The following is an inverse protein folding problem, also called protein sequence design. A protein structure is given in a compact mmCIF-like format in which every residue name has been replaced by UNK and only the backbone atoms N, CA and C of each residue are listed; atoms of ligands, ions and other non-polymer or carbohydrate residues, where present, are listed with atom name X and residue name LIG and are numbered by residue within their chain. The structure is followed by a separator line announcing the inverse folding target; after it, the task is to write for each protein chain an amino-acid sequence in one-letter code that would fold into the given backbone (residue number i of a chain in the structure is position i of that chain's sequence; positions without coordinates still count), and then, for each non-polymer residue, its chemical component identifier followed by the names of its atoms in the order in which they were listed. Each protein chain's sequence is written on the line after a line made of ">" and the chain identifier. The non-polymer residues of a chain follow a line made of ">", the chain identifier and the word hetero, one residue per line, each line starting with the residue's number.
data_IF_613045054528
#
_entry.id   IF_613045054528
#
_cell.length_a   1.000
_cell.length_b   1.000
_cell.length_c   1.000
_cell.angle_alpha   90.00
_cell.angle_beta   90.00
_cell.angle_gamma   90.00
#
_symmetry.space_group_name_H-M   'P 1'
#
loop_
_entity.id
_entity.type
_entity.pdbx_description
1 polymer ?
#
# COMPACT_ATOMS: atom_id res chain seq x y z
N UNK A 1 -22.57 25.12 1.54
CA UNK A 1 -21.34 24.63 0.61
C UNK A 1 -20.11 24.73 2.07
N UNK A 2 -19.99 23.61 2.47
CA UNK A 2 -19.12 23.34 3.35
C UNK A 2 -17.47 23.70 3.24
N UNK A 3 -17.11 24.45 4.33
CA UNK A 3 -15.72 24.58 3.94
C UNK A 3 -15.08 23.48 3.71
N UNK A 4 -14.37 23.49 2.40
CA UNK A 4 -13.32 22.53 1.80
C UNK A 4 -11.94 22.43 2.95
N UNK A 5 -12.33 21.35 3.51
CA UNK A 5 -11.08 20.74 4.37
C UNK A 5 -9.95 20.62 3.87
N UNK A 6 -8.79 21.80 4.53
CA UNK A 6 -7.52 21.55 4.35
C UNK A 6 -7.28 20.14 3.63
N UNK A 7 -6.48 19.38 2.94
CA UNK A 7 -5.26 18.41 2.82
C UNK A 7 -4.67 18.52 4.12
N UNK A 8 -4.84 18.06 4.86
CA UNK A 8 -3.54 18.00 5.79
C UNK A 8 -2.43 16.89 5.39
N UNK A 9 -1.48 16.92 4.84
CA UNK A 9 -0.57 16.07 4.32
C UNK A 9 -0.53 15.01 5.86
N UNK A 10 -0.44 13.56 5.47
CA UNK A 10 -0.55 12.71 6.60
C UNK A 10 1.09 12.27 7.32
N UNK A 11 1.17 12.56 8.31
CA UNK A 11 2.40 12.31 8.92
C UNK A 11 2.84 11.16 8.58
N UNK A 12 4.03 10.89 8.25
CA UNK A 12 5.04 10.05 6.95
C UNK A 12 6.05 9.33 8.84
N UNK A 13 5.51 8.47 8.91
CA UNK A 13 6.07 7.82 9.89
C UNK A 13 7.18 6.64 9.26
N UNK A 14 8.26 6.97 9.26
CA UNK A 14 9.54 5.88 8.35
C UNK A 14 10.65 5.86 9.58
N UNK A 15 10.38 4.32 10.12
CA UNK A 15 11.58 4.24 10.97
C UNK A 15 12.22 3.11 10.38
N UNK A 16 13.35 2.86 8.95
CA UNK A 16 13.88 2.33 8.43
C UNK A 16 15.39 2.27 8.82
N UNK A 17 15.96 1.65 8.76
CA UNK A 17 17.72 1.68 9.67
C UNK A 17 18.32 2.34 8.57
N UNK A 18 18.22 2.67 6.99
CA UNK A 18 18.58 3.22 5.92
C UNK A 18 18.35 5.01 6.34
N UNK A 19 17.55 5.33 6.66
CA UNK A 19 16.47 6.90 7.16
C UNK A 19 17.56 8.15 7.00
N UNK A 20 18.40 7.22 8.60
CA UNK A 20 19.69 8.37 8.86
C UNK A 20 20.66 8.66 7.37
N UNK A 21 21.15 7.64 6.77
CA UNK A 21 21.40 7.73 5.39
C UNK A 21 21.03 8.70 3.93
N UNK A 22 19.94 7.79 4.28
CA UNK A 22 19.00 8.78 2.84
C UNK A 22 18.89 10.26 3.22
N UNK A 23 18.40 10.22 4.27
CA UNK A 23 18.20 11.90 4.97
C UNK A 23 19.62 12.56 4.60
N UNK A 24 20.73 11.86 4.85
CA UNK A 24 22.00 13.05 4.29
C UNK A 24 22.07 12.78 2.91
N UNK A 25 22.37 11.90 2.00
CA UNK A 25 22.77 11.53 0.89
C UNK A 25 21.75 12.48 -0.41
N UNK A 26 20.52 11.93 -0.20
CA UNK A 26 19.45 12.36 -1.31
C UNK A 26 19.20 13.93 -1.46
N UNK A 27 19.60 14.94 -0.44
CA UNK A 27 19.67 16.19 -0.40
C UNK A 27 20.61 16.45 -1.36
N UNK A 28 21.61 16.20 -0.85
CA UNK A 28 22.93 16.75 -1.43
C UNK A 28 23.28 16.02 -3.23
N UNK A 29 22.64 15.15 -3.24
CA UNK A 29 22.17 14.62 -5.11
C UNK A 29 21.31 15.10 -5.32
N UNK A 30 19.66 16.00 -5.12
CA UNK A 30 18.81 16.42 -5.22
C UNK A 30 19.55 18.04 -5.83
N UNK A 31 20.10 18.24 -4.93
CA UNK A 31 20.94 19.99 -5.43
C UNK A 31 21.64 20.25 -6.42
N UNK A 32 22.07 18.79 -7.07
CA UNK A 32 23.27 19.28 -7.83
C UNK A 32 23.07 18.43 -9.17
N UNK A 33 21.43 18.00 -9.04
CA UNK A 33 20.30 18.00 -10.25
C UNK A 33 20.40 19.23 -11.48
N UNK A 34 20.83 18.81 -12.69
CA UNK A 34 20.31 19.77 -14.00
C UNK A 34 19.00 20.38 -13.61
N UNK A 35 18.47 21.71 -13.81
CA UNK A 35 17.50 22.20 -14.01
C UNK A 35 16.07 21.47 -14.77
N UNK A 36 16.68 20.93 -15.49
CA UNK A 36 15.63 20.29 -16.83
C UNK A 36 15.08 19.30 -16.22
N UNK A 37 15.74 18.07 -14.86
CA UNK A 37 15.17 17.18 -14.39
C UNK A 37 13.80 17.28 -13.43
N UNK A 38 13.09 16.96 -13.34
CA UNK A 38 12.03 17.49 -12.76
C UNK A 38 11.75 15.96 -11.61
N UNK A 39 10.89 16.19 -10.38
CA UNK A 39 10.13 14.74 -10.06
C UNK A 39 9.46 13.83 -10.81
N UNK A 40 8.56 14.25 -11.47
CA UNK A 40 8.27 13.97 -12.40
C UNK A 40 8.98 12.68 -13.34
N UNK A 41 9.79 13.32 -13.85
CA UNK A 41 11.04 12.37 -14.26
C UNK A 41 11.45 11.34 -13.65
N UNK A 42 12.02 11.59 -12.45
CA UNK A 42 12.30 10.31 -11.48
C UNK A 42 11.49 9.05 -11.00
N UNK A 43 10.00 10.08 -11.41
CA UNK A 43 9.00 8.95 -10.51
C UNK A 43 8.97 7.61 -11.89
N UNK A 44 9.26 8.50 -13.43
CA UNK A 44 8.91 8.11 -14.14
C UNK A 44 9.99 7.37 -14.21
N UNK A 45 11.23 7.57 -13.99
CA UNK A 45 12.15 6.12 -14.14
C UNK A 45 12.83 5.18 -12.76
N UNK A 46 12.02 5.79 -11.75
CA UNK A 46 11.39 4.55 -10.95
C UNK A 46 10.71 3.45 -11.33
N UNK A 47 9.90 3.69 -11.89
CA UNK A 47 8.72 3.24 -12.45
C UNK A 47 8.86 2.14 -13.64
N UNK A 48 9.57 2.53 -15.25
CA UNK A 48 10.47 1.80 -16.06
C UNK A 48 11.30 1.32 -15.66
N UNK A 49 12.23 1.61 -14.10
CA UNK A 49 13.24 0.58 -13.71
C UNK A 49 12.30 -0.49 -13.27
N UNK A 50 11.06 -0.52 -12.57
CA UNK A 50 10.33 -1.63 -12.06
C UNK A 50 10.25 -2.96 -13.20
N UNK A 51 9.63 -2.35 -14.14
CA UNK A 51 9.71 -2.85 -15.74
C UNK A 51 10.88 -3.72 -16.28
N UNK A 52 11.81 -3.19 -16.21
CA UNK A 52 13.41 -3.18 -16.36
C UNK A 52 13.69 -4.32 -14.74
N UNK A 53 13.16 -4.17 -13.56
CA UNK A 53 13.52 -5.53 -13.42
C UNK A 53 12.97 -7.07 -13.38
N UNK A 54 11.27 -6.43 -13.76
CA UNK A 54 10.70 -7.79 -14.44
C UNK A 54 10.98 -8.21 -15.82
N UNK A 55 11.62 -7.88 -16.55
CA UNK A 55 12.33 -8.13 -18.12
C UNK A 55 13.35 -8.53 -17.68
N UNK A 56 14.79 -8.17 -16.63
CA UNK A 56 15.65 -8.63 -15.94
C UNK A 56 15.45 -10.27 -15.40
N UNK A 57 14.51 -10.22 -14.54
CA UNK A 57 13.87 -11.88 -14.05
C UNK A 57 13.40 -12.48 -15.51
N UNK A 58 12.68 -12.04 -15.81
CA UNK A 58 12.71 -13.08 -16.95
C UNK A 58 13.76 -13.63 -17.99
N UNK A 59 14.60 -12.64 -18.02
CA UNK A 59 15.57 -13.41 -18.97
C UNK A 59 16.61 -13.45 -18.24
N UNK A 60 16.84 -14.13 -17.03
CA UNK A 60 17.33 -14.82 -15.61
C UNK A 60 16.84 -16.50 -16.26
N UNK A 61 15.72 -17.00 -16.16
CA UNK A 61 15.50 -17.83 -17.36
C UNK A 61 16.42 -18.37 -18.64
N UNK A 62 16.75 -17.72 -18.93
CA UNK A 62 18.02 -18.32 -20.45
C UNK A 62 19.36 -18.15 -19.68
N UNK A 63 19.78 -16.00 -19.01
CA UNK A 63 21.06 -16.35 -18.54
C UNK A 63 20.99 -15.40 -16.73
N UNK A 64 21.90 -16.57 -15.91
CA UNK A 64 21.85 -15.69 -15.02
C UNK A 64 22.47 -14.20 -14.96
N UNK A 65 23.00 -13.56 -15.69
CA UNK A 65 23.26 -12.00 -16.33
C UNK A 65 22.00 -11.49 -15.92
N UNK A 66 20.89 -11.82 -15.84
CA UNK A 66 19.48 -10.88 -15.51
C UNK A 66 19.35 -10.87 -14.34
N UNK A 67 19.84 -11.88 -13.27
CA UNK A 67 20.03 -11.25 -11.74
C UNK A 67 20.95 -10.16 -11.65
N UNK A 68 22.36 -9.92 -12.39
CA UNK A 68 22.69 -8.34 -12.15
C UNK A 68 22.36 -7.44 -13.30
N UNK A 69 21.33 -8.09 -13.94
CA UNK A 69 20.42 -6.75 -14.57
C UNK A 69 19.51 -6.41 -13.52
N UNK A 70 18.88 -7.37 -13.16
CA UNK A 70 17.80 -6.84 -11.70
C UNK A 70 18.69 -6.02 -10.60
N UNK A 71 19.60 -6.11 -10.32
CA UNK A 71 20.04 -5.49 -9.36
C UNK A 71 20.22 -3.98 -9.89
N UNK A 72 21.12 -3.98 -11.17
CA UNK A 72 20.74 -2.56 -11.56
C UNK A 72 19.67 -1.49 -11.78
N UNK A 73 18.86 -2.55 -11.54
CA UNK A 73 17.55 -1.92 -12.10
C UNK A 73 16.82 -1.75 -11.28
N UNK A 74 16.89 -2.56 -9.74
CA UNK A 74 16.26 -2.03 -8.66
C UNK A 74 17.46 -0.80 -8.28
N UNK A 75 18.65 -0.82 -7.85
CA UNK A 75 19.52 0.54 -7.70
C UNK A 75 18.69 1.97 -8.57
N UNK A 76 18.38 1.39 -9.94
CA UNK A 76 18.28 2.58 -10.55
C UNK A 76 16.53 3.11 -10.19
N UNK A 77 15.36 2.03 -9.51
CA UNK A 77 14.65 2.50 -8.62
C UNK A 77 14.76 3.11 -7.47
N UNK A 78 15.30 2.78 -7.08
CA UNK A 78 15.86 3.43 -5.77
C UNK A 78 15.92 4.77 -5.88
N UNK A 79 16.99 4.79 -7.18
CA UNK A 79 17.53 6.79 -7.15
C UNK A 79 16.12 7.54 -7.82
N UNK A 80 15.73 6.34 -8.74
CA UNK A 80 14.09 7.05 -9.23
C UNK A 80 13.06 8.20 -8.14
N UNK A 81 12.75 6.67 -7.28
CA UNK A 81 11.75 6.84 -5.97
C UNK A 81 11.67 7.65 -5.21
N UNK A 82 13.64 7.71 -4.43
CA UNK A 82 13.75 8.22 -3.22
C UNK A 82 14.03 9.82 -3.65
N UNK A 83 14.38 10.13 -5.06
CA UNK A 83 15.31 11.30 -5.00
C UNK A 83 13.77 12.11 -5.54
N UNK A 84 12.48 11.84 -6.09
CA UNK A 84 11.64 12.36 -6.70
C UNK A 84 10.63 13.17 -5.76
N UNK A 85 10.33 12.52 -4.49
CA UNK A 85 9.72 13.52 -3.57
C UNK A 85 11.21 14.89 -2.63
N UNK A 86 12.30 14.17 -2.50
CA UNK A 86 13.14 14.56 -2.21
C UNK A 86 13.92 16.12 -3.18
N UNK A 87 14.03 16.01 -4.23
CA UNK A 87 14.27 17.12 -5.46
C UNK A 87 13.37 17.85 -5.08
N UNK A 88 12.10 17.66 -5.25
CA UNK A 88 9.82 18.66 -5.02
C UNK A 88 10.35 19.24 -3.84
N UNK A 89 10.94 18.55 -2.90
CA UNK A 89 11.40 19.64 -1.82
C UNK A 89 12.40 20.85 -1.38
N UNK A 90 13.55 20.04 -2.15
CA UNK A 90 14.77 21.02 -2.24
C UNK A 90 14.34 22.37 -2.74
N UNK A 91 13.57 21.66 -4.14
CA UNK A 91 13.00 23.22 -5.17
C UNK A 91 11.95 23.84 -4.38
N UNK A 92 11.41 23.43 -3.46
CA UNK A 92 9.96 24.17 -3.54
C UNK A 92 8.66 23.92 -4.25
N UNK A 93 8.74 23.26 -5.37
CA UNK A 93 8.16 22.62 -5.91
C UNK A 93 6.86 21.51 -5.98
N UNK A 94 6.68 20.93 -4.20
CA UNK A 94 5.60 19.82 -3.47
C UNK A 94 4.47 19.74 -4.29
N UNK A 95 3.78 19.06 -4.68
CA UNK A 95 2.80 18.80 -5.17
C UNK A 95 1.74 17.14 -5.07
N UNK A 96 1.45 17.79 -2.98
CA UNK A 96 1.50 16.42 -2.62
C UNK A 96 0.25 15.57 -2.63
N UNK A 97 -0.49 15.68 -2.86
CA UNK A 97 -2.39 15.07 -3.82
C UNK A 97 -1.34 14.35 -4.92
N UNK A 98 -0.87 14.82 -5.95
CA UNK A 98 -0.52 14.46 -7.11
C UNK A 98 0.56 13.60 -7.19
N UNK A 99 1.49 13.88 -6.48
CA UNK A 99 2.63 12.98 -5.93
C UNK A 99 2.64 11.85 -5.68
N UNK A 100 2.01 11.59 -4.69
CA UNK A 100 1.24 10.53 -3.33
C UNK A 100 0.43 9.54 -4.38
N UNK A 101 -0.28 10.18 -5.30
CA UNK A 101 -1.36 9.92 -5.99
C UNK A 101 -0.54 8.75 -7.06
N UNK A 102 0.55 9.79 -7.97
CA UNK A 102 1.20 8.66 -8.81
C UNK A 102 2.08 7.75 -8.48
N UNK A 103 3.12 8.20 -7.23
CA UNK A 103 3.89 7.32 -6.64
C UNK A 103 3.61 6.42 -6.63
N UNK A 104 1.90 5.88 -5.58
CA UNK A 104 1.74 4.66 -5.22
C UNK A 104 0.86 4.26 -5.92
N UNK A 105 0.22 4.34 -7.38
CA UNK A 105 -0.41 3.96 -8.35
C UNK A 105 0.73 3.15 -9.31
N UNK A 106 2.50 3.93 -10.01
CA UNK A 106 3.08 3.51 -10.16
C UNK A 106 3.60 2.34 -9.56
N UNK A 107 3.96 2.53 -8.46
CA UNK A 107 4.36 1.47 -7.71
C UNK A 107 3.85 0.03 -7.37
N UNK A 108 2.34 0.59 -7.60
CA UNK A 108 1.41 -1.15 -7.03
C UNK A 108 1.33 -1.63 -8.98
N UNK A 109 1.61 -0.88 -9.92
CA UNK A 109 1.85 -1.18 -11.00
C UNK A 109 2.96 -2.49 -11.71
N UNK A 110 3.90 -1.35 -10.85
CA UNK A 110 5.24 -1.67 -10.99
C UNK A 110 5.87 -3.77 -10.61
N UNK A 111 5.04 -3.10 -9.14
CA UNK A 111 4.82 -4.54 -8.74
C UNK A 111 4.08 -6.01 -9.26
N UNK A 112 3.52 -6.00 -9.78
CA UNK A 112 3.09 -6.72 -11.29
C UNK A 112 4.74 -7.00 -11.98
N UNK A 113 4.54 -6.05 -12.54
CA UNK A 113 6.12 -6.03 -13.73
C UNK A 113 7.18 -7.30 -12.63
N UNK A 114 7.60 -6.88 -11.52
CA UNK A 114 8.49 -7.49 -10.80
C UNK A 114 8.20 -9.05 -10.46
N UNK A 115 6.76 -8.81 -9.44
CA UNK A 115 6.64 -10.54 -8.91
C UNK A 115 6.36 -11.61 -10.33
N UNK A 116 5.84 -10.87 -11.52
CA UNK A 116 5.72 -11.29 -12.86
C UNK A 116 6.73 -11.73 -13.02
N UNK A 117 7.74 -11.44 -13.54
CA UNK A 117 9.22 -11.72 -13.97
C UNK A 117 9.56 -12.83 -12.91
N UNK A 118 9.61 -12.42 -11.69
CA UNK A 118 10.24 -13.41 -10.81
C UNK A 118 9.23 -14.63 -11.10
N UNK A 119 7.76 -15.06 -11.19
CA UNK A 119 7.41 -15.95 -11.53
C UNK A 119 8.03 -16.72 -12.72
N UNK A 120 8.48 -16.47 -14.19
CA UNK A 120 8.80 -16.36 -14.96
C UNK A 120 10.55 -16.37 -15.21
N UNK A 121 11.12 -16.33 -14.02
CA UNK A 121 12.82 -16.18 -13.98
C UNK A 121 12.86 -18.02 -13.54
N UNK A 122 12.18 -19.24 -13.07
CA UNK A 122 12.69 -20.14 -12.88
C UNK A 122 13.21 -20.39 -11.56
N UNK A 123 13.00 -19.11 -10.90
CA UNK A 123 14.10 -19.14 -8.97
C UNK A 123 12.82 -19.17 -8.57
N UNK A 124 11.88 -18.85 -8.61
CA UNK A 124 10.00 -18.61 -7.84
C UNK A 124 8.93 -19.24 -8.72
N UNK A 125 8.23 -20.16 -7.66
CA UNK A 125 7.30 -21.13 -8.06
C UNK A 125 6.15 -19.88 -8.20
N UNK A 126 5.37 -19.69 -9.32
CA UNK A 126 4.13 -18.80 -9.93
C UNK A 126 3.27 -18.97 -8.17
N UNK A 127 3.14 -19.75 -7.71
CA UNK A 127 2.22 -19.49 -6.55
C UNK A 127 3.26 -18.53 -5.64
N UNK A 128 3.99 -19.15 -5.59
CA UNK A 128 4.57 -17.91 -4.58
C UNK A 128 4.82 -16.21 -4.60
N UNK A 129 5.01 -16.52 -6.04
CA UNK A 129 4.89 -15.13 -6.60
C UNK A 129 3.69 -14.27 -6.81
N UNK A 130 2.50 -15.08 -7.12
CA UNK A 130 1.42 -14.35 -7.02
C UNK A 130 0.87 -14.14 -5.57
N UNK A 131 0.87 -15.65 -4.67
CA UNK A 131 0.42 -15.04 -3.57
C UNK A 131 1.39 -13.64 -2.47
N UNK A 132 2.78 -13.32 -3.24
CA UNK A 132 3.51 -12.24 -3.05
C UNK A 132 2.84 -11.05 -3.24
N UNK A 133 2.47 -10.61 -4.48
CA UNK A 133 1.86 -10.22 -5.38
C UNK A 133 0.41 -9.60 -4.82
N UNK A 134 -0.41 -10.77 -4.56
CA UNK A 134 -1.39 -10.36 -3.51
C UNK A 134 -1.41 -10.01 -2.14
N UNK A 135 -0.71 -10.36 -1.49
CA UNK A 135 -0.44 -9.82 0.15
C UNK A 135 0.27 -8.22 -0.07
N UNK A 136 1.39 -8.08 -0.93
CA UNK A 136 1.84 -6.91 -0.86
C UNK A 136 0.65 -5.62 -1.92
N UNK A 137 -0.15 -5.89 -2.63
CA UNK A 137 -0.83 -4.86 -2.94
C UNK A 137 -2.32 -5.06 -1.88
N UNK A 138 -2.45 -5.90 -0.97
CA UNK A 138 -3.31 -6.19 -0.06
C UNK A 138 -2.88 -4.81 0.98
N UNK A 139 -1.73 -4.66 1.41
CA UNK A 139 -0.76 -4.45 2.63
C UNK A 139 -1.04 -3.06 1.78
N UNK A 140 -0.41 -2.51 0.39
CA UNK A 140 -0.28 -1.21 -0.32
C UNK A 140 -2.07 -0.58 0.13
N UNK A 141 -3.02 -1.60 -0.49
CA UNK A 141 -4.50 -0.67 -0.29
C UNK A 141 -4.50 -0.04 1.53
N UNK A 142 -4.25 -1.49 2.13
CA UNK A 142 -5.05 -0.97 3.37
C UNK A 142 -3.85 0.33 3.89
N UNK A 143 -2.88 0.25 3.39
CA UNK A 143 -1.66 1.91 4.02
C UNK A 143 -2.39 3.24 3.77
N UNK A 144 -2.67 2.55 2.16
CA UNK A 144 -3.82 4.05 1.57
C UNK A 144 -4.76 4.62 2.28
N UNK A 145 -6.00 3.22 3.10
CA UNK A 145 -7.37 3.55 3.39
C UNK A 145 -6.78 4.29 4.75
N UNK A 146 -5.73 3.71 5.30
CA UNK A 146 -5.77 3.92 6.85
C UNK A 146 -4.73 5.79 6.91
N UNK A 147 -4.15 5.82 5.53
CA UNK A 147 -3.41 7.59 5.67
C UNK A 147 -4.52 8.58 5.46
N UNK A 148 -5.91 8.08 4.39
CA UNK A 148 -7.27 8.35 4.43
C UNK A 148 -8.02 8.75 5.45
N UNK A 149 -7.96 7.29 6.45
CA UNK A 149 -8.61 7.72 7.13
C UNK A 149 -8.23 8.01 8.79
N UNK A 150 -7.12 7.23 9.05
CA UNK A 150 -6.32 7.66 10.36
C UNK A 150 -5.85 9.17 10.12
N UNK A 151 -5.12 9.31 9.41
CA UNK A 151 -4.25 10.51 8.62
C UNK A 151 -2.44 10.21 9.10
N UNK A 152 -2.42 9.16 9.52
CA UNK A 152 -0.96 8.21 9.74
C UNK A 152 -0.45 7.68 8.18
N UNK A 153 0.87 7.79 7.73
CA UNK A 153 0.86 7.25 6.84
C UNK A 153 2.01 6.30 7.42
N UNK A 154 1.80 4.69 7.29
CA UNK A 154 3.24 4.24 8.22
C UNK A 154 3.74 3.11 6.97
N UNK A 155 4.73 3.66 6.42
CA UNK A 155 5.80 2.84 5.51
C UNK A 155 6.71 1.51 6.46
N UNK A 156 7.02 1.77 7.20
CA UNK A 156 7.53 0.58 7.96
C UNK A 156 7.09 -0.43 9.09
N UNK A 157 7.05 -1.56 8.88
CA UNK A 157 6.92 -2.55 9.65
C UNK A 157 7.91 -2.75 9.82
N UNK A 158 8.08 -3.30 11.19
CA UNK A 158 9.05 -3.33 12.61
C UNK A 158 10.59 -3.14 12.01
N UNK A 159 10.42 -1.68 11.52
CA UNK A 159 12.07 -1.15 10.95
C UNK A 159 12.52 -1.87 9.50
N UNK A 160 11.76 -2.27 8.87
CA UNK A 160 11.94 -3.11 7.00
C UNK A 160 11.46 -2.00 6.66
N UNK A 161 11.85 -1.50 5.87
CA UNK A 161 11.17 -0.49 4.43
C UNK A 161 11.49 -0.87 3.32
N UNK A 162 10.55 0.10 2.53
CA UNK A 162 10.88 -0.43 0.81
C UNK A 162 12.36 -0.76 0.49
N UNK A 163 13.59 0.47 0.61
CA UNK A 163 15.15 0.22 0.43
C UNK A 163 15.48 -1.33 1.05
N UNK A 164 15.19 -1.26 2.61
CA UNK A 164 15.91 -2.98 3.04
C UNK A 164 15.04 -4.06 2.24
N UNK A 165 13.87 -3.94 1.95
CA UNK A 165 13.92 -4.84 0.93
C UNK A 165 14.14 -5.03 -0.39
N UNK A 166 14.75 -3.59 -0.88
CA UNK A 166 15.78 -3.56 -2.11
C UNK A 166 16.50 -4.17 -2.07
N UNK A 167 17.44 -4.18 -0.70
CA UNK A 167 18.59 -4.72 0.07
C UNK A 167 18.85 -5.86 -0.03
N UNK A 168 17.69 -6.63 0.21
CA UNK A 168 17.51 -8.18 0.74
C UNK A 168 17.39 -8.90 -0.69
N UNK A 169 16.91 -8.09 -1.61
CA UNK A 169 16.26 -8.82 -3.14
C UNK A 169 18.09 -8.73 -3.59
N UNK A 170 18.51 -7.68 -3.85
CA UNK A 170 19.87 -7.69 -4.15
C UNK A 170 20.86 -8.44 -4.17
N UNK A 171 20.98 -8.78 -2.46
CA UNK A 171 21.93 -9.29 -2.13
C UNK A 171 21.26 -11.34 -2.39
N UNK A 172 19.97 -11.69 -2.40
CA UNK A 172 19.20 -12.76 -2.76
C UNK A 172 19.49 -12.81 -4.44
N UNK A 173 19.30 -12.03 -4.96
CA UNK A 173 20.09 -11.96 -6.18
C UNK A 173 21.20 -12.32 -7.06
N UNK A 174 22.29 -12.11 -6.06
CA UNK A 174 23.55 -11.91 -5.75
C UNK A 174 24.20 -13.73 -5.46
N UNK A 175 23.79 -14.19 -3.84
CA UNK A 175 23.56 -15.41 -3.79
C UNK A 175 23.44 -16.13 -4.70
N UNK A 176 21.96 -16.11 -5.39
CA UNK A 176 21.68 -16.82 -6.16
C UNK A 176 22.85 -16.74 -7.88
N UNK A 177 23.11 -15.71 -8.38
CA UNK A 177 24.35 -15.57 -9.03
C UNK A 177 25.51 -16.76 -9.01
N UNK A 178 26.00 -16.43 -7.77
CA UNK A 178 27.14 -17.35 -7.20
C UNK A 178 26.78 -18.59 -6.97
N UNK A 179 26.11 -19.31 -6.27
CA UNK A 179 25.09 -20.53 -6.21
C UNK A 179 23.72 -20.59 -6.58
N UNK A 180 23.52 -20.99 -7.59
CA UNK A 180 22.04 -21.31 -8.36
C UNK A 180 21.38 -22.46 -7.21
N UNK A 181 20.40 -21.35 -5.97
CA UNK A 181 19.82 -22.76 -5.27
C UNK A 181 18.20 -22.39 -5.62
N UNK A 182 17.51 -22.90 -6.49
CA UNK A 182 15.94 -22.59 -6.71
C UNK A 182 14.97 -22.31 -5.71
N UNK A 183 15.43 -23.04 -4.53
CA UNK A 183 14.79 -23.27 -3.15
C UNK A 183 14.90 -21.44 -2.26
N UNK A 184 15.84 -20.81 -2.81
CA UNK A 184 16.29 -19.63 -1.83
C UNK A 184 15.10 -18.81 -2.34
N UNK A 185 14.50 -18.41 -3.45
CA UNK A 185 13.53 -17.60 -3.53
C UNK A 185 12.37 -18.46 -3.44
N UNK A 186 12.14 -19.16 -3.25
CA UNK A 186 10.56 -20.10 -3.09
C UNK A 186 10.59 -19.86 -1.28
N UNK A 187 12.06 -19.91 -0.55
CA UNK A 187 11.44 -20.24 1.02
C UNK A 187 11.77 -18.66 1.13
N UNK A 188 12.64 -17.76 1.05
CA UNK A 188 12.50 -16.43 1.06
C UNK A 188 11.28 -15.78 0.70
N UNK A 189 10.44 -16.17 -0.12
CA UNK A 189 9.06 -15.75 -0.47
C UNK A 189 8.06 -16.05 0.39
N UNK A 190 7.99 -17.34 0.34
CA UNK A 190 7.29 -18.13 1.49
C UNK A 190 6.82 -17.16 2.89
N UNK A 191 8.25 -16.81 3.47
CA UNK A 191 8.52 -16.31 4.82
C UNK A 191 8.69 -14.93 4.27
N UNK A 192 8.36 -13.99 3.23
CA UNK A 192 8.22 -12.37 2.88
C UNK A 192 6.98 -12.37 3.14
N UNK A 193 5.93 -13.60 2.23
CA UNK A 193 4.36 -13.66 1.89
C UNK A 193 3.69 -13.85 3.48
N UNK A 194 4.19 -14.48 4.59
CA UNK A 194 3.84 -14.91 5.59
C UNK A 194 4.26 -13.79 6.73
N UNK A 195 5.13 -13.02 6.57
CA UNK A 195 5.47 -12.00 6.99
C UNK A 195 4.57 -9.99 6.82
N UNK A 196 4.21 -10.51 5.81
CA UNK A 196 3.88 -8.91 4.77
C UNK A 196 1.95 -9.79 5.35
N UNK A 197 1.82 -10.84 5.17
CA UNK A 197 0.47 -11.24 5.65
C UNK A 197 0.06 -10.92 7.09
N UNK A 198 1.02 -11.42 7.76
CA UNK A 198 0.47 -10.96 9.61
C UNK A 198 1.26 -9.17 9.85
N UNK A 199 1.82 -8.71 9.00
CA UNK A 199 1.59 -7.42 8.71
C UNK A 199 0.57 -6.64 8.70
N UNK A 200 -0.15 -7.41 7.93
CA UNK A 200 -1.44 -6.63 7.37
C UNK A 200 -2.60 -7.23 8.10
N UNK A 201 -2.86 -8.62 8.69
CA UNK A 201 -3.35 -8.70 9.74
C UNK A 201 -3.50 -7.70 11.42
N UNK A 202 -2.20 -7.25 11.63
CA UNK A 202 -2.05 -6.46 12.56
C UNK A 202 -2.89 -5.38 12.72
N UNK A 203 -1.92 -4.97 11.22
CA UNK A 203 -2.56 -3.19 10.56
C UNK A 203 -4.07 -2.90 10.70
N UNK A 204 -4.70 -3.97 9.82
CA UNK A 204 -6.18 -3.64 10.09
C UNK A 204 -6.37 -4.00 11.36
N UNK A 205 -6.30 -5.07 12.45
CA UNK A 205 -6.66 -5.13 13.44
C UNK A 205 -6.52 -3.49 14.44
N UNK A 206 -5.24 -3.09 14.34
CA UNK A 206 -4.72 -1.50 15.49
C UNK A 206 -5.84 -0.81 14.51
N UNK A 207 -6.29 -0.36 13.31
CA UNK A 207 -6.60 0.54 12.52
C UNK A 207 -8.26 0.65 12.95
N UNK A 208 -9.00 -0.48 12.54
CA UNK A 208 -10.48 -0.92 13.04
C UNK A 208 -10.80 -0.71 14.31
N UNK A 209 -9.62 -0.56 15.72
CA UNK A 209 -10.03 -1.02 16.94
C UNK A 209 -9.78 0.90 17.00
N UNK A 210 -8.71 1.20 16.58
CA UNK A 210 -8.68 3.01 16.18
C UNK A 210 -9.73 3.83 16.31
N UNK A 211 -10.17 3.42 15.18
CA UNK A 211 -11.36 4.13 14.56
C UNK A 211 -12.41 3.64 15.00
N UNK A 212 -12.61 2.51 15.45
CA UNK A 212 -14.19 2.09 16.14
C UNK A 212 -13.89 2.91 17.44
N UNK A 213 -13.14 3.04 18.21
CA UNK A 213 -12.72 3.91 19.33
C UNK A 213 -12.96 5.41 19.26
N UNK A 214 -12.69 6.02 17.93
CA UNK A 214 -12.86 7.12 17.56
C UNK A 214 -14.15 7.71 17.33
N UNK A 215 -14.90 6.66 16.45
CA UNK A 215 -16.40 6.86 16.03
C UNK A 215 -17.11 6.55 16.93
N UNK A 216 -17.41 6.24 18.18
CA UNK A 216 -19.10 5.85 18.94
C UNK A 216 -19.81 5.85 18.33
N UNK A 217 -20.82 4.86 18.50
CA UNK A 217 -22.10 4.39 17.68
C UNK A 217 -22.95 5.84 18.17
N UNK A 218 -23.39 6.74 17.47
CA UNK A 218 -24.65 7.45 17.71
C UNK A 218 -25.89 7.01 18.58
N UNK A 219 -26.30 8.03 19.54
CA UNK A 219 -27.21 7.41 20.63
C UNK A 219 -28.30 6.97 19.55
N UNK A 220 -29.28 5.76 19.93
CA UNK A 220 -30.47 5.62 19.29
C UNK A 220 -31.61 6.34 19.38
N UNK A 221 -31.97 7.44 18.41
CA UNK A 221 -33.05 8.02 18.78
C UNK A 221 -34.08 7.84 19.61
N UNK A 222 -34.74 8.65 20.83
CA UNK A 222 -35.59 7.88 21.95
C UNK A 222 -36.47 8.12 21.16
N UNK A 223 -37.60 6.91 21.23
CA UNK A 223 -38.80 7.22 20.79
C UNK A 223 -39.64 7.49 19.62
N UNK A 224 -39.52 6.54 18.56
CA UNK A 224 -40.97 5.79 18.02
C UNK A 224 -41.07 4.54 18.18
N UNK A 225 -42.40 3.82 18.94
CA UNK A 225 -42.23 2.69 19.45
C UNK A 225 -41.89 1.38 18.09
N UNK A 226 -40.61 1.18 18.46
CA UNK A 226 -40.31 -0.21 17.71
C UNK A 226 -39.98 -1.24 18.95
N UNK A 227 -40.63 -2.86 18.95
CA UNK A 227 -40.82 -3.59 19.41
C UNK A 227 -39.51 -3.83 20.20
N UNK A 228 -39.45 -3.46 21.40
CA UNK A 228 -38.11 -3.81 22.57
C UNK A 228 -37.78 -5.33 21.90
N UNK A 229 -36.60 -5.39 21.39
CA UNK A 229 -35.80 -6.77 21.70
C UNK A 229 -35.39 -7.13 22.70
N UNK A 230 -36.32 -7.45 23.37
CA UNK A 230 -36.03 -8.04 25.08
C UNK A 230 -35.49 -9.57 24.80
N UNK A 231 -33.83 -10.06 25.41
CA UNK A 231 -33.87 -11.09 25.42
C UNK A 231 -34.70 -12.91 26.39
N UNK A 232 -36.03 -12.30 26.05
CA UNK A 232 -36.98 -12.84 26.69
C UNK A 232 -38.20 -12.91 26.20
N UNK A 233 -38.27 -13.59 26.07
CA UNK A 233 -39.88 -14.17 24.62
C UNK A 233 -40.66 -14.07 25.47
N UNK A 234 -41.44 -12.57 26.22
CA UNK A 234 -43.14 -12.38 26.18
C UNK A 234 -42.99 -11.19 25.05
N UNK A 235 -44.05 -10.67 24.17
CA UNK A 235 -44.49 -9.72 23.90
C UNK A 235 -46.06 -9.36 24.74
N UNK A 236 -45.61 -8.36 25.24
CA UNK A 236 -46.38 -7.55 25.85
C UNK A 236 -46.88 -6.38 24.92
N UNK A 237 -48.25 -6.82 24.98
CA UNK A 237 -48.66 -5.31 23.55
C UNK A 237 -49.65 -4.63 24.74
N UNK A 238 -48.62 -3.36 25.18
CA UNK A 238 -49.93 -2.17 25.41
C UNK A 238 -50.35 -1.30 24.25
N UNK A 239 -51.23 -1.54 24.22
CA UNK A 239 -52.29 -0.64 23.22
C UNK A 239 -52.48 0.93 23.47
N UNK A 240 -51.72 1.74 22.38
CA UNK A 240 -52.99 3.04 22.82
C UNK A 240 -53.21 3.06 20.67
N UNK A 241 -54.30 3.37 20.46
CA UNK A 241 -54.18 3.44 19.02
C UNK A 241 -54.03 5.29 18.51
N UNK A 242 -52.86 5.77 18.22
CA UNK A 242 -53.60 6.72 17.06
C UNK A 242 -52.72 6.51 15.61
N UNK A 243 -53.68 6.69 14.89
CA UNK A 243 -53.09 5.94 13.60
C UNK A 243 -52.78 7.29 12.25
N UNK A 244 -51.69 7.46 12.23
CA UNK A 244 -50.60 7.85 11.12
C UNK A 244 -49.24 7.24 10.89
N UNK A 245 -49.15 6.35 10.44
CA UNK A 245 -47.91 5.55 9.77
C UNK A 245 -47.85 6.16 8.60
N UNK A 246 -46.75 7.25 8.34
CA UNK A 246 -46.50 8.06 7.18
C UNK A 246 -45.29 6.87 6.93
N UNK A 247 -45.74 7.06 5.72
CA UNK A 247 -45.09 5.70 4.35
C UNK A 247 -44.06 6.27 4.18
N UNK A 248 -42.96 6.66 4.91
CA UNK A 248 -41.25 7.36 4.29
C UNK A 248 -40.48 6.35 4.80
N UNK A 249 -40.93 5.23 5.72
CA UNK A 249 -39.63 3.55 5.67
C UNK A 249 -39.48 2.82 4.65
N UNK A 250 -40.45 2.98 3.68
CA UNK A 250 -39.72 1.68 3.02
C UNK A 250 -39.39 2.07 1.69
N UNK A 251 -38.83 3.40 1.70
CA UNK A 251 -37.72 3.92 0.20
C UNK A 251 -36.34 3.46 0.70
N UNK A 252 -35.49 3.15 1.63
CA UNK A 252 -34.55 2.98 1.93
C UNK A 252 -33.89 1.47 1.03
N UNK A 253 -34.74 0.78 1.02
CA UNK A 253 -34.31 -0.38 0.38
C UNK A 253 -34.45 -0.73 -1.21
N UNK A 254 -34.88 0.35 -1.62
CA UNK A 254 -35.00 -0.13 -3.52
C UNK A 254 -34.13 0.80 -4.00
N UNK A 255 -32.93 1.89 -3.32
CA UNK A 255 -32.23 2.02 -4.29
C UNK A 255 -30.88 1.70 -4.22
N UNK A 256 -30.78 0.49 -3.21
CA UNK A 256 -29.86 -0.63 -3.53
C UNK A 256 -29.48 -1.44 -4.72
N UNK A 257 -30.81 -1.66 -5.56
CA UNK A 257 -31.41 -2.74 -6.57
C UNK A 257 -30.67 -1.72 -7.66
N UNK A 258 -30.45 -0.70 -7.90
CA UNK A 258 -30.20 -0.37 -9.50
C UNK A 258 -28.69 0.43 -9.61
N UNK A 259 -28.16 0.02 -8.92
CA UNK A 259 -26.88 0.56 -9.19
C UNK A 259 -25.63 -0.51 -9.57
N UNK A 260 -25.95 -2.12 -10.45
CA UNK A 260 -25.67 -2.49 -10.77
C UNK A 260 -25.85 -2.94 -12.39
N UNK A 261 -25.50 -2.36 -13.05
CA UNK A 261 -25.37 -2.30 -14.58
C UNK A 261 -24.21 -1.59 -15.02
#
# INVERSE_FOLDING_TARGET
>A
MQPERAFQPAERVQHSLLTPLEKRILPWIAARLPCWINSDHLTLLGFLSLIGVGGSYWYAHESRAGLLMANLFLILNWFGDSLDGTLARVRNQQRPRYGFYVDHVLDACGSVFVFGGLALSGYMSVRVAAALLVVYLLLSAESYLATYTVGTFQLSFAAFGPTELRVLLMAGNVALWLNPNKSLFNVGGMIGAAGMMLALLWSVAQHTLQLYRAEPLPPRPFGTGGPLCNAGGDSIWLGSADSRCNLECCGFLQEFAECTI
#
